data_IF_352537440357
#
_entry.id   IF_352537440357
#
_cell.length_a   1.000
_cell.length_b   1.000
_cell.length_c   1.000
_cell.angle_alpha   90.00
_cell.angle_beta   90.00
_cell.angle_gamma   90.00
#
_symmetry.space_group_name_H-M   'P 1'
#
loop_
_entity.id
_entity.type
_entity.pdbx_description
1 polymer ?
#
# COMPACT_ATOMS: atom_id res chain seq x y z
N UNK A 1 -35.23 -46.91 -38.64
CA UNK A 1 -35.56 -46.36 -37.36
C UNK A 1 -35.13 -45.31 -37.09
N UNK A 2 -36.06 -44.47 -36.25
CA UNK A 2 -37.60 -43.79 -36.71
C UNK A 2 -37.73 -42.71 -36.16
N UNK A 3 -38.16 -42.15 -37.72
CA UNK A 3 -38.68 -40.56 -37.53
C UNK A 3 -39.96 -40.05 -37.11
N UNK A 4 -39.25 -38.77 -36.36
CA UNK A 4 -40.74 -38.12 -35.53
C UNK A 4 -41.41 -37.49 -36.71
N UNK A 5 -42.35 -38.10 -37.11
CA UNK A 5 -43.57 -37.41 -37.25
C UNK A 5 -43.59 -35.98 -37.12
N UNK A 6 -43.90 -34.93 -38.23
CA UNK A 6 -44.81 -34.03 -37.46
C UNK A 6 -46.21 -34.26 -38.51
N UNK A 7 -47.29 -34.78 -37.85
CA UNK A 7 -48.18 -34.87 -37.83
C UNK A 7 -49.43 -33.58 -37.84
N UNK A 8 -49.96 -32.99 -38.58
CA UNK A 8 -50.19 -31.62 -38.67
C UNK A 8 -51.59 -32.15 -38.67
N UNK A 9 -52.67 -31.83 -37.04
CA UNK A 9 -53.63 -31.87 -37.31
C UNK A 9 -54.42 -32.00 -35.48
N UNK A 10 -55.27 -30.76 -35.58
CA UNK A 10 -56.24 -30.35 -34.54
C UNK A 10 -56.23 -30.15 -32.80
N UNK A 11 -56.31 -28.59 -33.15
CA UNK A 11 -56.99 -27.63 -32.49
C UNK A 11 -56.65 -27.52 -31.02
N UNK A 12 -56.47 -26.46 -30.36
CA UNK A 12 -56.47 -25.76 -29.56
C UNK A 12 -55.77 -25.08 -28.50
N UNK A 13 -55.22 -24.08 -29.06
CA UNK A 13 -54.29 -22.75 -27.93
C UNK A 13 -52.71 -22.55 -28.22
N UNK A 14 -52.37 -22.05 -28.67
CA UNK A 14 -50.94 -20.84 -28.42
C UNK A 14 -50.97 -21.12 -26.94
N UNK A 15 -50.04 -22.48 -26.50
CA UNK A 15 -49.14 -22.07 -25.28
C UNK A 15 -48.97 -20.63 -25.52
N UNK A 16 -48.71 -19.61 -24.24
CA UNK A 16 -48.48 -18.65 -24.32
C UNK A 16 -47.30 -18.70 -23.84
N UNK A 17 -46.07 -17.80 -24.24
CA UNK A 17 -44.72 -18.35 -24.42
C UNK A 17 -44.50 -16.96 -22.81
N UNK A 18 -45.22 -16.76 -22.54
CA UNK A 18 -44.96 -15.42 -21.60
C UNK A 18 -45.38 -16.68 -20.24
N UNK A 19 -43.65 -16.93 -19.11
CA UNK A 19 -43.83 -17.23 -18.08
C UNK A 19 -43.50 -16.23 -17.12
N UNK A 20 -44.06 -16.07 -16.22
CA UNK A 20 -43.79 -15.28 -15.14
C UNK A 20 -43.04 -15.60 -14.22
N UNK A 21 -41.60 -15.07 -14.25
CA UNK A 21 -40.86 -14.98 -13.60
C UNK A 21 -40.56 -14.98 -12.09
N UNK A 22 -40.42 -16.04 -11.29
CA UNK A 22 -40.35 -15.91 -10.08
C UNK A 22 -38.93 -15.10 -9.55
N UNK A 23 -39.39 -13.63 -8.80
CA UNK A 23 -38.82 -13.26 -8.71
C UNK A 23 -38.05 -13.10 -7.30
N UNK A 24 -38.18 -14.17 -6.90
CA UNK A 24 -37.70 -13.96 -5.17
C UNK A 24 -36.34 -15.02 -5.56
N UNK A 25 -36.40 -15.99 -6.50
CA UNK A 25 -35.00 -17.03 -6.53
C UNK A 25 -34.08 -15.86 -7.35
N UNK A 26 -34.09 -15.12 -7.91
CA UNK A 26 -33.67 -13.69 -9.08
C UNK A 26 -33.05 -13.01 -7.96
N UNK A 27 -33.24 -12.14 -6.95
CA UNK A 27 -33.17 -11.44 -6.31
C UNK A 27 -31.66 -12.05 -4.97
N UNK A 28 -32.24 -13.41 -4.94
CA UNK A 28 -31.40 -14.22 -4.04
C UNK A 28 -29.79 -14.31 -4.98
N UNK A 29 -29.80 -14.48 -5.81
CA UNK A 29 -28.98 -14.26 -7.42
C UNK A 29 -28.37 -13.30 -6.94
N UNK A 30 -29.34 -12.47 -7.24
CA UNK A 30 -28.10 -10.87 -7.25
C UNK A 30 -27.90 -10.36 -6.37
N UNK A 31 -28.21 -10.60 -4.92
CA UNK A 31 -28.04 -9.81 -3.44
C UNK A 31 -26.59 -11.11 -3.38
N UNK A 32 -26.51 -12.50 -3.67
CA UNK A 32 -25.30 -13.11 -3.36
C UNK A 32 -24.24 -12.27 -4.08
N UNK A 33 -24.32 -12.54 -5.11
CA UNK A 33 -23.67 -11.82 -6.39
C UNK A 33 -22.58 -10.70 -6.43
N UNK A 34 -23.36 -9.17 -5.39
CA UNK A 34 -23.46 -8.37 -5.33
C UNK A 34 -22.74 -8.37 -3.90
N UNK A 35 -22.51 -9.23 -2.94
CA UNK A 35 -21.90 -9.12 -1.69
C UNK A 35 -20.52 -10.19 -2.26
N UNK A 36 -20.65 -10.93 -2.92
CA UNK A 36 -19.48 -11.83 -3.63
C UNK A 36 -18.30 -10.68 -4.27
N UNK A 37 -19.07 -9.50 -5.28
CA UNK A 37 -18.20 -8.41 -5.98
C UNK A 37 -17.45 -7.55 -4.84
N UNK A 38 -18.34 -7.13 -3.87
CA UNK A 38 -17.74 -6.16 -2.77
C UNK A 38 -16.34 -6.72 -1.59
N UNK A 39 -16.64 -7.95 -1.48
CA UNK A 39 -16.10 -8.84 -0.85
C UNK A 39 -14.82 -8.90 -1.70
N UNK A 40 -14.46 -9.29 -2.91
CA UNK A 40 -13.54 -9.35 -3.81
C UNK A 40 -12.86 -7.89 -3.95
N UNK A 41 -13.91 -7.27 -3.74
CA UNK A 41 -13.10 -5.62 -4.16
C UNK A 41 -12.34 -4.76 -3.00
N UNK A 42 -12.78 -5.29 -2.01
CA UNK A 42 -12.26 -4.48 -0.68
C UNK A 42 -10.86 -5.37 -0.80
N UNK A 43 -10.75 -6.96 -1.40
CA UNK A 43 -9.14 -7.90 -1.08
C UNK A 43 -8.50 -7.11 -2.30
N UNK A 44 -8.93 -6.35 -3.32
CA UNK A 44 -7.68 -5.62 -4.45
C UNK A 44 -7.21 -4.03 -4.03
N UNK A 45 -7.75 -4.01 -2.62
CA UNK A 45 -7.17 -2.70 -2.34
C UNK A 45 -5.91 -2.70 -0.97
N UNK A 46 -5.87 -4.18 -0.67
CA UNK A 46 -4.56 -4.33 0.44
C UNK A 46 -3.30 -4.60 -0.47
N UNK A 47 -3.72 -5.27 -1.79
CA UNK A 47 -2.03 -5.71 -2.84
C UNK A 47 -1.44 -4.39 -3.03
N UNK A 48 -1.39 -2.97 -1.97
CA UNK A 48 -0.97 -2.29 -2.57
C UNK A 48 0.37 -2.16 -1.42
N UNK A 49 0.54 -3.28 -0.47
CA UNK A 49 2.39 -2.93 -0.03
C UNK A 49 3.35 -3.02 -1.66
N UNK A 50 3.49 -1.91 -1.80
CA UNK A 50 5.19 -2.14 -2.83
C UNK A 50 5.86 -2.46 -2.25
N UNK A 51 5.91 -4.14 -1.69
CA UNK A 51 7.08 -4.51 -1.65
C UNK A 51 8.02 -4.78 -2.87
N UNK A 52 8.84 -3.90 -3.55
CA UNK A 52 10.15 -3.82 -4.69
C UNK A 52 11.05 -4.02 -4.34
N UNK A 53 11.37 -5.68 -4.51
CA UNK A 53 12.64 -5.74 -4.43
C UNK A 53 13.66 -5.28 -5.74
N UNK A 54 14.42 -3.91 -5.55
CA UNK A 54 15.15 -3.45 -6.38
C UNK A 54 16.25 -4.70 -6.33
N UNK A 55 16.63 -5.53 -7.60
CA UNK A 55 16.70 -6.23 -8.16
C UNK A 55 17.56 -6.09 -9.47
N UNK A 56 18.77 -5.03 -9.55
CA UNK A 56 19.08 -4.88 -10.84
C UNK A 56 18.93 -6.02 -12.08
N UNK A 57 17.90 -5.98 -12.89
CA UNK A 57 17.89 -7.11 -14.36
C UNK A 57 19.81 -7.08 -14.98
N UNK A 58 19.65 -7.98 -15.60
CA UNK A 58 20.89 -7.88 -16.34
C UNK A 58 21.25 -7.40 -17.56
N UNK A 59 21.94 -6.53 -17.70
CA UNK A 59 22.67 -5.47 -18.84
C UNK A 59 22.30 -5.94 -20.37
N UNK A 60 21.49 -4.73 -21.18
CA UNK A 60 21.47 -4.95 -21.67
C UNK A 60 22.47 -4.25 -22.88
N UNK A 61 23.51 -4.84 -23.76
CA UNK A 61 24.36 -3.94 -24.51
C UNK A 61 23.98 -3.16 -25.35
N UNK A 62 22.88 -2.55 -25.41
CA UNK A 62 22.52 -1.76 -26.51
C UNK A 62 22.01 0.05 -26.05
N UNK A 63 21.54 -0.02 -24.55
CA UNK A 63 21.58 1.38 -24.03
C UNK A 63 22.55 2.09 -23.47
N UNK A 64 22.82 3.06 -23.68
CA UNK A 64 23.68 3.47 -22.94
C UNK A 64 23.25 3.90 -21.35
N UNK A 65 23.59 3.19 -20.17
CA UNK A 65 22.84 3.07 -19.20
C UNK A 65 23.60 4.59 -18.75
N UNK A 66 22.95 5.41 -18.57
CA UNK A 66 23.00 6.83 -17.73
C UNK A 66 23.21 6.31 -16.24
N UNK A 67 23.91 6.62 -16.02
CA UNK A 67 24.54 6.09 -14.25
C UNK A 67 23.70 6.93 -13.39
N UNK A 68 22.73 6.84 -13.27
CA UNK A 68 21.69 7.47 -12.05
C UNK A 68 22.48 7.34 -10.77
N UNK A 69 23.13 8.40 -10.63
CA UNK A 69 23.28 8.00 -8.92
C UNK A 69 22.10 7.44 -7.93
N UNK A 70 22.12 6.59 -7.17
CA UNK A 70 21.32 5.71 -6.88
C UNK A 70 20.75 7.29 -5.50
N UNK A 71 19.48 7.17 -5.78
CA UNK A 71 18.24 8.14 -4.97
C UNK A 71 19.23 7.63 -3.33
N UNK A 72 18.82 8.32 -2.81
CA UNK A 72 19.06 8.73 -1.40
C UNK A 72 17.76 7.87 -0.98
N UNK A 73 17.90 6.83 0.20
CA UNK A 73 16.56 6.46 0.83
C UNK A 73 17.09 5.93 2.70
N UNK A 74 15.94 6.09 3.24
CA UNK A 74 15.96 5.91 4.43
C UNK A 74 15.29 4.81 4.93
N UNK A 75 16.60 3.60 5.64
CA UNK A 75 16.08 2.79 6.54
C UNK A 75 16.04 3.01 7.59
N UNK A 76 14.52 2.41 8.43
CA UNK A 76 14.15 2.13 9.41
C UNK A 76 14.58 1.36 10.30
N UNK A 77 15.45 0.63 11.08
CA UNK A 77 15.35 -0.50 11.54
C UNK A 77 15.10 -0.67 12.95
N UNK A 78 14.17 -1.59 13.12
CA UNK A 78 13.52 -2.24 14.11
C UNK A 78 14.22 -3.45 15.04
N UNK A 79 14.82 -3.81 14.46
CA UNK A 79 15.64 -5.13 14.96
C UNK A 79 16.36 -4.96 17.00
N UNK A 80 15.88 -4.29 17.24
CA UNK A 80 16.52 -4.19 18.66
C UNK A 80 15.36 -3.65 19.02
N UNK A 81 14.91 -4.27 20.35
CA UNK A 81 13.50 -3.97 21.19
C UNK A 81 13.97 -2.28 21.78
N UNK A 82 14.94 -2.07 22.10
CA UNK A 82 15.01 -0.77 22.92
C UNK A 82 15.58 0.27 21.83
N UNK A 83 15.93 0.09 20.57
CA UNK A 83 15.97 1.55 19.95
C UNK A 83 15.35 1.52 18.36
N UNK A 84 15.24 2.71 17.79
CA UNK A 84 15.20 2.43 16.27
C UNK A 84 16.86 3.07 15.74
N UNK A 85 17.07 2.07 14.32
CA UNK A 85 18.11 2.95 14.13
C UNK A 85 17.73 3.42 12.52
N UNK A 86 18.26 4.81 12.43
CA UNK A 86 18.21 5.72 11.15
C UNK A 86 19.27 5.31 10.45
N UNK A 87 19.25 4.56 8.78
CA UNK A 87 20.36 4.78 8.29
C UNK A 87 19.88 5.44 6.90
N UNK A 88 20.05 6.47 6.77
CA UNK A 88 20.65 7.04 5.10
C UNK A 88 21.40 5.93 4.52
N UNK A 89 21.05 5.61 2.97
CA UNK A 89 21.84 5.21 2.24
C UNK A 89 21.56 6.08 0.64
N UNK A 90 22.65 5.61 0.22
CA UNK A 90 22.62 6.22 -1.52
C UNK A 90 23.38 4.98 -2.25
N UNK A 91 22.59 4.14 -2.39
CA UNK A 91 23.00 2.56 -3.14
C UNK A 91 23.45 2.50 -1.94
N UNK A 92 24.73 1.73 -2.47
CA UNK A 92 25.63 0.84 -1.37
C UNK A 92 26.28 1.74 -0.28
N UNK A 93 26.04 2.84 0.05
CA UNK A 93 26.85 3.92 0.92
C UNK A 93 26.27 4.54 1.79
N UNK A 94 26.78 4.06 2.76
CA UNK A 94 26.17 4.19 3.93
C UNK A 94 26.25 6.29 4.09
N UNK A 95 25.05 6.93 4.26
CA UNK A 95 25.30 8.51 4.07
C UNK A 95 25.79 8.89 5.83
N UNK A 96 24.51 8.66 6.80
CA UNK A 96 24.25 8.63 8.14
C UNK A 96 23.64 7.53 8.41
N UNK A 97 23.46 7.66 9.95
CA UNK A 97 23.25 6.17 10.97
C UNK A 97 23.16 7.05 12.50
N UNK A 98 21.60 7.06 12.56
CA UNK A 98 21.37 7.80 13.98
C UNK A 98 20.43 6.39 14.89
N UNK A 99 20.83 6.19 16.11
CA UNK A 99 20.59 5.33 17.08
C UNK A 99 18.75 6.60 17.34
N UNK A 100 18.05 5.88 17.56
CA UNK A 100 16.87 6.58 18.47
C UNK A 100 16.56 5.78 19.64
N UNK A 101 16.22 5.83 20.97
CA UNK A 101 16.01 5.59 21.96
C UNK A 101 14.11 5.41 21.55
N UNK A 102 13.73 3.88 21.80
CA UNK A 102 12.42 3.73 21.73
C UNK A 102 11.53 3.84 22.85
N UNK A 103 10.41 5.31 22.90
CA UNK A 103 9.96 5.53 23.91
C UNK A 103 8.34 5.39 23.51
N UNK A 104 7.46 4.24 23.99
CA UNK A 104 6.09 3.96 23.37
C UNK A 104 5.18 5.21 24.36
N UNK A 105 4.51 5.91 23.65
CA UNK A 105 3.89 6.82 24.02
C UNK A 105 2.04 5.75 23.54
N UNK A 106 1.60 5.16 24.52
CA UNK A 106 0.17 4.97 24.33
C UNK A 106 -0.54 5.84 24.47
N UNK A 107 -1.59 6.24 23.91
CA UNK A 107 -2.94 7.00 24.10
C UNK A 107 -3.95 6.63 24.17
N UNK A 108 -4.72 6.25 24.94
CA UNK A 108 -6.18 5.65 25.35
C UNK A 108 -7.13 6.77 24.97
N UNK A 109 -7.61 6.01 23.95
CA UNK A 109 -8.91 6.83 23.22
C UNK A 109 -10.35 6.03 22.83
N UNK A 110 -11.16 6.82 23.53
CA UNK A 110 -12.84 5.61 24.07
C UNK A 110 -12.39 4.28 23.86
N UNK A 111 -11.38 3.50 24.81
CA UNK A 111 -11.46 2.45 24.41
C UNK A 111 -10.38 1.78 23.54
N UNK A 112 -9.97 2.02 22.73
CA UNK A 112 -8.92 1.49 21.74
C UNK A 112 -7.63 2.53 22.59
N UNK A 113 -6.49 1.40 22.51
CA UNK A 113 -5.05 1.82 22.88
C UNK A 113 -3.94 1.75 21.49
N UNK A 114 -3.91 3.01 21.25
CA UNK A 114 -3.27 3.44 20.13
C UNK A 114 -1.61 3.64 20.74
N UNK A 115 -0.60 2.99 19.99
CA UNK A 115 1.00 2.76 20.02
C UNK A 115 1.02 4.03 19.19
N UNK A 116 1.90 5.17 19.63
CA UNK A 116 2.45 5.83 19.12
C UNK A 116 4.23 5.98 19.23
N UNK A 117 4.68 6.58 18.32
CA UNK A 117 6.07 6.91 18.44
C UNK A 117 6.54 8.54 18.19
N UNK A 118 6.33 9.36 18.87
CA UNK A 118 6.41 10.80 18.12
C UNK A 118 7.88 11.26 18.42
N UNK A 119 8.78 10.89 19.14
CA UNK A 119 9.97 11.21 19.70
C UNK A 119 10.78 10.67 17.90
N UNK A 120 10.55 9.48 17.26
CA UNK A 120 10.55 8.56 16.62
C UNK A 120 10.49 9.71 15.14
N UNK A 121 9.20 10.20 14.81
CA UNK A 121 8.81 11.22 13.97
C UNK A 121 9.03 12.31 13.84
N UNK A 122 9.41 12.89 14.56
CA UNK A 122 10.68 14.39 15.17
C UNK A 122 11.86 13.84 14.59
N UNK A 123 12.29 13.20 14.99
CA UNK A 123 14.11 12.93 14.36
C UNK A 123 14.21 12.42 13.23
N UNK A 124 12.85 11.75 12.59
CA UNK A 124 12.56 11.38 11.28
C UNK A 124 12.36 12.72 10.44
N UNK A 125 11.79 13.16 10.71
CA UNK A 125 11.95 14.81 10.04
C UNK A 125 12.85 15.95 10.00
N UNK A 126 14.02 16.02 11.18
CA UNK A 126 14.97 16.44 11.09
C UNK A 126 15.65 15.95 10.17
N UNK A 127 16.12 14.53 10.09
CA UNK A 127 16.73 13.97 9.56
C UNK A 127 16.27 14.16 7.81
N UNK A 128 15.08 14.25 7.81
CA UNK A 128 14.62 14.90 6.05
C UNK A 128 14.99 15.80 5.95
N UNK A 129 14.97 17.00 6.64
CA UNK A 129 15.32 18.05 6.49
C UNK A 129 16.96 18.42 6.53
N UNK A 130 17.64 17.29 6.56
CA UNK A 130 18.94 17.57 6.14
C UNK A 130 19.36 16.52 5.00
N UNK A 131 18.72 15.27 4.35
CA UNK A 131 19.06 14.56 3.99
C UNK A 131 18.08 14.41 2.56
N UNK A 132 17.00 14.55 2.96
CA UNK A 132 16.24 14.46 1.74
C UNK A 132 15.95 15.10 0.36
N UNK A 133 15.50 14.63 -0.22
CA UNK A 133 16.35 14.88 -2.07
C UNK A 133 14.88 15.68 -2.95
N UNK A 134 13.88 15.29 -2.34
CA UNK A 134 12.66 15.91 -3.04
C UNK A 134 11.30 16.40 -2.19
N UNK A 135 12.45 18.14 -2.17
CA UNK A 135 11.22 18.48 -1.15
C UNK A 135 10.95 19.70 -2.03
N UNK A 136 11.35 20.16 -3.53
CA UNK A 136 10.83 21.09 -4.38
C UNK A 136 9.24 20.72 -4.35
N UNK A 137 8.54 21.78 -4.01
CA UNK A 137 7.05 21.57 -4.17
C UNK A 137 6.51 20.86 -5.50
N UNK A 138 6.94 21.24 -6.72
CA UNK A 138 7.06 20.82 -8.26
C UNK A 138 7.01 19.19 -8.30
N UNK A 139 8.10 18.70 -7.40
CA UNK A 139 9.19 17.11 -7.47
C UNK A 139 7.89 16.46 -7.33
N UNK A 140 7.10 15.66 -8.48
CA UNK A 140 6.45 14.24 -8.50
C UNK A 140 6.66 13.16 -7.60
N UNK A 141 8.41 13.26 -7.51
CA UNK A 141 8.80 11.97 -6.89
C UNK A 141 9.03 11.82 -5.21
N UNK A 142 8.95 11.43 -4.68
CA UNK A 142 9.09 11.12 -2.84
C UNK A 142 10.14 10.65 -2.70
N UNK A 143 10.20 10.88 -1.62
CA UNK A 143 11.64 10.36 -0.50
C UNK A 143 11.12 8.82 -0.46
N UNK A 144 12.00 7.58 -0.77
CA UNK A 144 11.64 6.54 0.14
C UNK A 144 12.30 6.10 1.29
N UNK A 145 10.99 5.57 2.03
CA UNK A 145 11.61 4.43 3.77
C UNK A 145 11.42 3.60 3.02
N UNK A 146 12.31 2.62 3.80
CA UNK A 146 12.21 1.13 3.57
C UNK A 146 12.44 0.56 5.29
N UNK A 147 11.17 -0.10 6.14
CA UNK A 147 10.91 -0.27 7.21
C UNK A 147 11.65 -1.77 6.77
N UNK A 148 12.59 -2.08 8.06
CA UNK A 148 13.37 -3.69 8.36
C UNK A 148 12.50 -4.11 9.39
N UNK A 149 11.79 -5.19 9.83
CA UNK A 149 11.22 -5.63 10.70
C UNK A 149 11.45 -7.44 10.95
N UNK A 150 11.66 -7.49 12.13
CA UNK A 150 11.82 -8.90 12.09
C UNK A 150 10.20 -9.88 11.88
N UNK A 151 10.17 -11.26 12.26
CA UNK A 151 9.09 -11.92 11.55
C UNK A 151 8.06 -11.99 13.46
N UNK A 152 8.89 -11.38 14.61
CA UNK A 152 8.44 -11.43 15.81
C UNK A 152 7.33 -10.20 15.76
N UNK A 153 7.75 -9.03 15.30
CA UNK A 153 7.21 -8.03 15.98
C UNK A 153 5.78 -7.48 15.13
N UNK A 154 5.10 -7.35 16.48
CA UNK A 154 3.33 -7.58 16.28
C UNK A 154 3.29 -6.03 15.49
N UNK A 155 2.54 -6.43 14.68
CA UNK A 155 1.68 -5.49 13.47
C UNK A 155 1.32 -4.65 13.84
N UNK A 156 0.56 -4.30 15.17
CA UNK A 156 0.40 -3.08 15.22
C UNK A 156 1.65 -1.75 15.83
N UNK A 157 2.77 -2.11 16.22
CA UNK A 157 4.13 -1.42 16.09
C UNK A 157 4.55 -0.93 15.34
N UNK A 158 4.18 -2.09 13.56
CA UNK A 158 4.80 -1.68 12.40
C UNK A 158 3.70 -0.63 11.82
N UNK A 159 3.00 -0.47 12.23
CA UNK A 159 1.54 0.66 11.81
C UNK A 159 2.13 1.66 12.38
N UNK A 160 2.14 1.44 13.98
CA UNK A 160 2.94 3.04 14.51
C UNK A 160 4.20 3.54 14.13
N UNK A 161 5.24 2.58 13.80
CA UNK A 161 6.11 3.25 12.83
C UNK A 161 6.13 4.04 11.67
N UNK A 162 4.95 3.16 10.65
CA UNK A 162 4.94 3.43 9.77
C UNK A 162 4.10 4.95 9.53
N UNK A 163 3.17 5.33 11.31
CA UNK A 163 2.80 6.59 11.39
C UNK A 163 3.63 7.26 11.66
N UNK A 164 4.79 7.15 12.49
CA UNK A 164 5.76 8.04 12.68
C UNK A 164 6.29 8.46 11.56
N UNK A 165 6.86 7.78 10.40
CA UNK A 165 7.32 8.22 9.15
C UNK A 165 6.20 8.81 8.38
N UNK A 166 5.37 9.18 8.22
CA UNK A 166 4.37 9.82 7.90
C UNK A 166 3.93 10.90 8.26
N UNK A 167 4.00 11.41 9.70
CA UNK A 167 4.58 12.56 10.43
C UNK A 167 5.27 13.78 9.60
N UNK A 168 6.04 12.97 9.00
CA UNK A 168 6.97 13.78 8.10
C UNK A 168 6.16 15.02 6.78
N UNK A 169 6.08 15.95 6.97
CA UNK A 169 5.48 16.72 5.71
C UNK A 169 6.12 17.03 4.33
N UNK A 170 5.91 17.58 3.95
CA UNK A 170 6.17 18.37 2.63
C UNK A 170 5.03 18.92 1.46
N UNK A 171 5.86 20.44 0.94
CA UNK A 171 4.76 21.08 0.27
C UNK A 171 4.54 20.05 -1.24
N UNK A 172 3.76 20.10 -1.52
CA UNK A 172 3.41 19.58 -2.94
C UNK A 172 2.46 20.26 -4.09
N UNK A 173 2.69 21.04 -5.10
CA UNK A 173 2.34 21.61 -6.05
C UNK A 173 1.20 20.79 -7.04
N UNK A 174 0.33 20.48 -6.55
CA UNK A 174 -1.06 20.20 -7.54
C UNK A 174 -1.90 20.58 -8.27
N UNK A 175 -2.77 20.67 -9.54
CA UNK A 175 -3.47 21.89 -9.61
C UNK A 175 -3.66 23.61 -9.52
N UNK A 176 -2.47 23.96 -9.36
CA UNK A 176 -2.17 25.14 -8.79
C UNK A 176 -2.50 25.99 -7.13
N UNK A 177 -2.39 24.81 -6.60
CA UNK A 177 -2.66 24.86 -4.85
C UNK A 177 -0.82 24.12 -4.66
N UNK A 178 -1.02 24.36 -3.83
CA UNK A 178 0.40 23.67 -2.63
C UNK A 178 -0.35 23.16 -1.51
N UNK A 179 -0.08 21.74 -1.40
CA UNK A 179 -1.21 20.83 -0.03
C UNK A 179 0.27 20.44 0.60
N UNK A 180 -0.06 19.64 2.33
CA UNK A 180 0.84 19.20 2.61
C UNK A 180 0.54 18.08 2.44
N UNK A 181 1.66 16.86 2.03
CA UNK A 181 1.47 15.59 1.88
C UNK A 181 2.84 15.13 2.29
N UNK A 182 2.49 13.63 2.93
CA UNK A 182 3.87 12.92 3.59
C UNK A 182 4.94 13.12 2.86
N UNK A 183 6.20 13.03 3.16
CA UNK A 183 7.38 13.27 2.60
C UNK A 183 7.53 12.03 1.85
N UNK A 184 7.54 10.81 2.32
CA UNK A 184 8.12 9.38 2.06
C UNK A 184 7.08 9.18 1.16
N UNK A 185 7.36 8.18 0.46
CA UNK A 185 6.63 6.29 0.32
C UNK A 185 7.47 5.46 1.09
N UNK A 186 6.53 4.37 1.72
CA UNK A 186 7.05 3.38 2.62
C UNK A 186 7.05 2.18 2.04
N UNK A 187 8.36 1.36 2.04
CA UNK A 187 8.35 -0.05 1.59
C UNK A 187 8.78 -0.65 2.91
N UNK A 188 8.39 -1.84 2.78
CA UNK A 188 8.64 -2.72 3.53
C UNK A 188 9.00 -4.23 3.35
N UNK A 189 10.26 -4.03 4.26
CA UNK A 189 11.37 -5.27 4.04
C UNK A 189 11.48 -5.74 5.24
N UNK A 190 11.03 -7.63 5.11
CA UNK A 190 11.12 -8.63 6.55
C UNK A 190 12.29 -9.51 6.14
N UNK A 191 13.15 -9.69 6.98
CA UNK A 191 14.22 -10.53 7.03
C UNK A 191 14.34 -11.23 7.74
#
# INVERSE_FOLDING_TARGET
MGGVSVDEGGGKGKRAVNSEINMVPMIDLLMVTISFLLITAVWTTMARINADAQVPGPPRPDVEQTKEEPEKQLHVEMRAPDKFQLIWKQGANVVNTRDIPRKDNVITNNSAKLLSFPELGREIEADWKVNGSHRDPSDKKFDTAILHTDNETPYFQVIAVIDAIYTTHRPFATGGKTEQVPAFNVTFSVN
#
